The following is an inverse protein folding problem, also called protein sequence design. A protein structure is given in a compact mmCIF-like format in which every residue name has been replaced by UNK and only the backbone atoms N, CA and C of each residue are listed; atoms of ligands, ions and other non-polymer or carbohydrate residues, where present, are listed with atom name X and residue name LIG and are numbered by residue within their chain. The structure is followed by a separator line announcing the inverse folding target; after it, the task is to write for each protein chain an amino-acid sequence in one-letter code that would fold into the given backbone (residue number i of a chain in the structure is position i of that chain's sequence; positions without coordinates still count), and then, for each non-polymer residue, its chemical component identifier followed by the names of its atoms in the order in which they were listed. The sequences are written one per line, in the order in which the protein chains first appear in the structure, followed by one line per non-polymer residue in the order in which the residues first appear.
data_IF_237741633024
#
_entry.id   IF_237741633024
#
_cell.length_a   1.000
_cell.length_b   1.000
_cell.length_c   1.000
_cell.angle_alpha   90.00
_cell.angle_beta   90.00
_cell.angle_gamma   90.00
#
_symmetry.space_group_name_H-M   'P 1'
#
loop_
_entity.id
_entity.type
_entity.pdbx_description
1 polymer ?
#
# COMPACT_ATOMS: atom_id res chain seq x y z
N UNK A 1 -16.78 51.37 61.27
CA UNK A 1 -15.62 52.77 60.83
C UNK A 1 -14.43 52.46 60.62
N UNK A 2 -14.23 52.81 59.16
CA UNK A 2 -12.82 53.13 58.77
C UNK A 2 -11.52 52.94 59.11
N UNK A 3 -10.45 52.14 58.43
CA UNK A 3 -9.69 52.51 57.97
C UNK A 3 -9.41 52.15 56.58
N UNK A 4 -9.69 52.68 55.52
CA UNK A 4 -8.35 52.79 54.43
C UNK A 4 -7.11 52.94 54.62
N UNK A 5 -5.67 52.14 54.02
CA UNK A 5 -5.04 52.60 52.36
C UNK A 5 -4.12 52.10 52.63
N UNK A 6 -3.77 51.02 51.34
CA UNK A 6 -2.40 50.61 50.43
C UNK A 6 -1.37 51.20 50.75
N UNK A 7 -0.34 50.53 50.60
CA UNK A 7 1.01 51.19 49.64
C UNK A 7 2.01 49.86 49.85
N UNK A 8 2.32 49.09 48.11
CA UNK A 8 3.66 49.21 47.63
C UNK A 8 4.82 48.27 48.64
N UNK A 9 5.60 47.21 47.92
CA UNK A 9 6.66 47.31 46.64
C UNK A 9 6.96 45.82 46.45
N UNK A 10 7.00 45.19 45.10
CA UNK A 10 8.16 44.54 44.95
C UNK A 10 8.10 43.15 44.71
N UNK A 11 7.62 41.80 43.87
CA UNK A 11 8.52 41.22 43.17
C UNK A 11 8.52 40.97 42.07
N UNK A 12 9.34 41.02 40.38
CA UNK A 12 9.09 40.14 39.39
C UNK A 12 9.76 39.01 39.57
N UNK A 13 8.94 38.11 38.19
CA UNK A 13 9.48 37.03 38.09
C UNK A 13 8.14 36.12 37.30
N UNK A 14 8.23 36.34 36.14
CA UNK A 14 8.52 35.51 34.93
C UNK A 14 7.74 34.42 34.56
N UNK A 15 6.98 34.76 33.29
CA UNK A 15 6.48 33.76 32.41
C UNK A 15 6.39 32.14 32.27
N UNK A 16 5.12 31.84 32.06
CA UNK A 16 5.38 30.78 31.74
C UNK A 16 3.47 30.68 30.62
N UNK A 17 3.67 31.13 29.94
CA UNK A 17 2.38 30.54 28.79
C UNK A 17 2.82 29.32 28.43
N UNK A 18 1.96 28.63 29.11
CA UNK A 18 2.04 27.02 28.87
C UNK A 18 0.91 27.16 27.47
N UNK A 19 1.33 27.29 26.14
CA UNK A 19 0.62 26.98 25.33
C UNK A 19 0.77 25.39 24.55
N UNK A 20 0.05 24.84 25.87
CA UNK A 20 -0.43 23.34 25.78
C UNK A 20 -1.63 23.58 24.16
N UNK A 21 -0.79 23.59 22.90
CA UNK A 21 -1.42 23.21 21.68
C UNK A 21 -1.38 21.73 21.73
N UNK A 22 -1.99 20.68 22.38
CA UNK A 22 -2.90 20.04 22.14
C UNK A 22 -3.64 19.58 20.50
N UNK A 23 -2.84 19.40 19.40
CA UNK A 23 -3.15 19.63 18.15
C UNK A 23 -4.75 17.95 18.30
N UNK A 24 -6.14 18.71 18.53
CA UNK A 24 -7.01 17.86 18.17
C UNK A 24 -7.01 17.71 16.60
N UNK A 25 -6.28 16.76 16.24
CA UNK A 25 -6.58 16.21 15.03
C UNK A 25 -7.98 15.78 14.88
N UNK A 26 -8.71 16.59 14.26
CA UNK A 26 -10.04 16.59 13.70
C UNK A 26 -9.62 15.17 12.72
N UNK A 27 -10.70 13.72 12.73
CA UNK A 27 -10.61 13.14 11.82
C UNK A 27 -11.57 13.47 10.84
N UNK A 28 -10.87 15.02 9.96
CA UNK A 28 -11.36 14.44 9.20
C UNK A 28 -11.40 13.04 8.34
N UNK A 29 -12.06 12.48 8.30
CA UNK A 29 -12.36 11.31 7.54
C UNK A 29 -12.37 11.71 6.19
N UNK A 30 -11.39 12.14 5.70
CA UNK A 30 -10.97 12.57 4.43
C UNK A 30 -11.26 10.83 3.71
N UNK A 31 -12.56 10.84 3.20
CA UNK A 31 -12.48 9.10 2.53
C UNK A 31 -11.16 9.38 1.27
N UNK A 32 -10.40 8.78 1.91
CA UNK A 32 -9.34 8.33 1.09
C UNK A 32 -9.64 8.22 -0.37
N UNK A 33 -9.30 9.16 -1.08
CA UNK A 33 -9.53 8.86 -2.72
C UNK A 33 -8.47 7.96 -2.99
N UNK A 34 -8.79 7.05 -3.08
CA UNK A 34 -7.60 5.59 -3.17
C UNK A 34 -7.92 6.15 -4.60
N UNK A 35 -6.17 6.63 -4.74
CA UNK A 35 -5.41 6.83 -5.87
C UNK A 35 -5.29 5.66 -6.87
N UNK A 36 -6.47 5.77 -7.79
CA UNK A 36 -6.06 4.93 -9.08
C UNK A 36 -5.24 4.58 -9.72
N UNK A 37 -4.13 5.81 -9.64
CA UNK A 37 -3.02 5.38 -10.65
C UNK A 37 -2.04 6.74 -10.35
N UNK A 38 -0.84 6.47 -9.93
CA UNK A 38 0.48 7.62 -9.74
C UNK A 38 0.96 7.59 -11.50
N UNK A 39 1.28 9.04 -11.77
CA UNK A 39 1.99 9.53 -13.14
C UNK A 39 3.47 9.16 -12.55
N UNK A 40 4.09 8.44 -13.37
CA UNK A 40 5.56 7.70 -12.92
C UNK A 40 6.55 8.81 -13.71
N UNK A 41 5.83 9.26 -15.27
CA UNK A 41 6.53 9.68 -16.53
C UNK A 41 6.66 11.48 -16.13
N UNK A 42 7.73 11.92 -16.81
CA UNK A 42 7.99 13.41 -16.91
C UNK A 42 7.30 13.79 -17.73
N UNK A 43 6.87 13.28 -18.92
CA UNK A 43 6.31 14.47 -19.92
C UNK A 43 5.06 14.02 -19.69
N UNK A 44 4.06 14.94 -20.83
CA UNK A 44 2.49 15.27 -21.50
C UNK A 44 1.99 13.66 -21.33
N UNK A 45 1.19 13.42 -20.39
CA UNK A 45 -0.02 12.01 -20.25
C UNK A 45 -1.10 12.43 -20.39
N UNK A 46 -1.96 11.72 -21.53
CA UNK A 46 -3.37 11.53 -21.29
C UNK A 46 -4.11 11.93 -20.36
N UNK A 47 -5.39 12.44 -19.81
CA UNK A 47 -5.95 12.10 -18.73
C UNK A 47 -5.85 11.00 -18.29
N UNK A 48 -5.80 10.70 -17.37
CA UNK A 48 -5.88 9.24 -16.40
C UNK A 48 -7.67 8.62 -16.91
N UNK A 49 -8.89 9.35 -17.08
CA UNK A 49 -10.00 8.83 -17.70
C UNK A 49 -10.07 8.36 -19.13
N UNK A 50 -8.19 8.50 -19.84
CA UNK A 50 -8.79 7.97 -21.11
C UNK A 50 -8.63 6.80 -20.76
N UNK A 51 -7.88 6.15 -19.99
CA UNK A 51 -7.99 4.73 -19.75
C UNK A 51 -8.85 4.09 -18.84
N UNK A 52 -10.32 4.69 -19.02
CA UNK A 52 -11.28 4.11 -18.31
C UNK A 52 -11.73 3.00 -18.87
N UNK A 53 -11.38 2.91 -20.19
CA UNK A 53 -11.85 1.13 -21.32
C UNK A 53 -10.78 0.35 -20.64
N UNK A 54 -9.54 0.52 -19.99
CA UNK A 54 -8.12 -0.50 -19.83
C UNK A 54 -8.64 -1.43 -18.68
N UNK A 55 -8.17 -2.76 -18.92
CA UNK A 55 -8.63 -3.83 -17.98
C UNK A 55 -7.95 -3.08 -16.65
N UNK A 56 -6.79 -2.70 -16.28
CA UNK A 56 -5.86 -2.06 -15.31
C UNK A 56 -7.09 -0.98 -14.45
N UNK A 57 -7.42 -0.65 -15.12
CA UNK A 57 -8.46 0.86 -14.70
C UNK A 57 -9.63 0.47 -14.05
N UNK A 58 -10.43 -0.51 -14.71
CA UNK A 58 -11.87 -1.17 -14.73
C UNK A 58 -11.71 -2.02 -12.87
N UNK A 59 -10.29 -2.61 -13.04
CA UNK A 59 -9.90 -3.54 -12.32
C UNK A 59 -9.55 -2.68 -10.81
N UNK A 60 -8.19 -1.83 -11.03
CA UNK A 60 -8.42 -0.90 -9.62
C UNK A 60 -9.74 0.18 -9.25
N UNK A 61 -10.46 0.22 -10.15
CA UNK A 61 -11.45 0.93 -9.57
C UNK A 61 -12.73 -0.26 -9.12
N UNK A 62 -12.80 -1.21 -9.31
CA UNK A 62 -13.35 -2.15 -8.62
C UNK A 62 -13.15 -2.43 -7.55
N UNK A 63 -11.25 -2.49 -6.92
CA UNK A 63 -10.77 -2.89 -5.92
C UNK A 63 -11.21 -1.75 -4.69
N UNK A 64 -11.14 -0.65 -5.34
CA UNK A 64 -11.20 0.32 -4.83
C UNK A 64 -12.92 0.83 -3.48
N UNK A 65 -14.11 0.12 -4.81
CA UNK A 65 -15.36 0.17 -4.42
C UNK A 65 -15.51 -1.12 -3.14
N UNK A 66 -14.40 -1.96 -2.58
CA UNK A 66 -14.65 -3.34 -2.22
C UNK A 66 -15.11 -4.35 -2.56
N UNK A 67 -15.39 -4.38 -4.24
CA UNK A 67 -15.51 -5.69 -4.76
C UNK A 67 -14.50 -6.92 -4.96
N UNK A 68 -14.94 -7.81 -4.77
CA UNK A 68 -14.49 -8.89 -5.29
C UNK A 68 -13.70 -9.05 -6.79
N UNK A 69 -12.26 -9.93 -7.07
CA UNK A 69 -11.61 -10.16 -7.89
C UNK A 69 -12.42 -11.73 -8.38
N UNK A 70 -12.88 -12.06 -9.87
CA UNK A 70 -13.03 -12.98 -10.39
C UNK A 70 -11.39 -13.69 -10.65
N UNK A 71 -11.32 -14.82 -11.07
CA UNK A 71 -10.33 -15.91 -11.21
C UNK A 71 -9.77 -15.67 -12.94
N UNK A 72 -10.53 -15.15 -13.56
CA UNK A 72 -9.76 -14.16 -15.10
C UNK A 72 -8.78 -13.53 -14.36
N UNK A 73 -9.57 -12.22 -14.14
CA UNK A 73 -9.13 -11.21 -12.81
C UNK A 73 -7.86 -11.32 -12.35
N UNK A 74 -7.80 -12.65 -11.70
CA UNK A 74 -6.44 -12.50 -10.71
C UNK A 74 -5.85 -12.91 -11.40
N UNK A 75 -5.99 -14.02 -12.37
CA UNK A 75 -5.20 -14.75 -13.69
C UNK A 75 -4.41 -13.76 -14.32
N UNK A 76 -5.02 -12.97 -14.83
CA UNK A 76 -4.92 -11.88 -16.07
C UNK A 76 -3.79 -10.26 -14.86
N UNK A 77 -4.06 -10.25 -13.66
CA UNK A 77 -3.26 -9.34 -12.88
C UNK A 77 -1.79 -10.45 -12.57
N UNK A 78 -1.76 -11.24 -12.37
CA UNK A 78 -0.93 -12.28 -11.70
C UNK A 78 0.65 -12.02 -13.19
N UNK A 79 -0.20 -12.19 -14.34
CA UNK A 79 0.47 -12.25 -15.82
C UNK A 79 0.76 -10.62 -16.02
N UNK A 80 -0.30 -9.74 -15.73
CA UNK A 80 0.11 -8.25 -15.69
C UNK A 80 1.52 -7.47 -15.04
N UNK A 81 1.47 -8.22 -13.59
CA UNK A 81 2.40 -7.60 -12.47
C UNK A 81 4.12 -8.37 -12.95
N UNK A 82 3.68 -10.02 -13.33
CA UNK A 82 5.14 -10.39 -13.49
C UNK A 82 5.67 -10.29 -14.98
N UNK A 83 4.64 -9.62 -16.13
CA UNK A 83 5.14 -9.49 -17.29
C UNK A 83 6.04 -8.42 -17.36
N UNK A 84 5.66 -7.43 -16.56
CA UNK A 84 6.41 -6.09 -16.62
C UNK A 84 7.48 -5.94 -16.28
N UNK A 85 8.58 -5.23 -16.42
CA UNK A 85 10.31 -4.81 -16.33
C UNK A 85 9.95 -3.85 -15.21
N UNK A 86 9.25 -2.83 -14.68
CA UNK A 86 8.94 -1.64 -13.96
C UNK A 86 8.84 -1.91 -12.42
N UNK A 87 8.14 -2.65 -12.42
CA UNK A 87 7.17 -2.58 -10.94
C UNK A 87 7.24 -4.31 -10.76
N UNK A 88 6.93 -4.20 -9.13
CA UNK A 88 7.17 -5.80 -8.91
C UNK A 88 5.70 -5.88 -7.93
N UNK A 89 4.87 -4.56 -8.27
CA UNK A 89 3.64 -5.13 -7.01
C UNK A 89 2.66 -4.03 -7.92
N UNK A 90 2.64 -3.53 -9.18
CA UNK A 90 2.12 -2.51 -9.95
C UNK A 90 2.31 -2.99 -11.52
N UNK A 91 1.00 -2.21 -12.06
CA UNK A 91 0.67 -2.49 -13.86
C UNK A 91 1.24 -0.90 -14.41
N UNK A 92 2.08 -0.92 -14.99
CA UNK A 92 2.39 0.42 -15.49
C UNK A 92 1.85 0.52 -17.26
N UNK A 93 0.72 1.58 -16.68
CA UNK A 93 0.18 1.51 -18.60
C UNK A 93 0.25 3.12 -18.62
N UNK A 94 0.56 3.42 -20.18
CA UNK A 94 0.22 5.08 -20.57
C UNK A 94 1.13 6.17 -19.63
N UNK A 95 2.44 5.59 -19.10
CA UNK A 95 3.28 6.71 -18.00
C UNK A 95 2.58 6.78 -16.89
N UNK A 96 0.87 6.10 -16.39
CA UNK A 96 1.00 5.86 -14.97
C UNK A 96 1.50 4.38 -14.51
N UNK A 97 0.97 4.72 -13.21
CA UNK A 97 1.38 3.25 -12.36
C UNK A 97 0.18 2.74 -11.33
N UNK A 98 -0.58 1.71 -11.71
CA UNK A 98 -1.53 1.18 -11.13
C UNK A 98 -1.09 -0.20 -9.82
N UNK A 99 -1.57 0.74 -8.50
CA UNK A 99 -0.73 -0.10 -7.60
C UNK A 99 -1.69 -1.19 -6.95
N UNK A 100 -1.17 -2.28 -7.17
CA UNK A 100 -2.50 -3.52 -6.59
C UNK A 100 -1.13 -4.03 -5.00
N UNK A 101 -0.67 -3.42 -4.41
CA UNK A 101 0.22 -4.23 -3.16
C UNK A 101 -0.76 -4.66 -2.41
N UNK A 102 -1.88 -3.70 -1.88
CA UNK A 102 -3.09 -4.48 -1.26
C UNK A 102 -3.67 -5.74 -1.72
N UNK A 103 -3.44 -5.84 -2.63
CA UNK A 103 -4.48 -7.49 -2.95
C UNK A 103 -3.38 -8.34 -3.34
N UNK A 104 -1.96 -8.31 -3.41
CA UNK A 104 -0.81 -8.93 -4.07
C UNK A 104 0.04 -9.53 -2.89
N UNK A 105 0.30 -10.58 -2.86
CA UNK A 105 1.02 -11.66 -1.99
C UNK A 105 2.60 -11.58 -2.66
N UNK A 106 3.41 -12.03 -1.53
CA UNK A 106 4.84 -12.64 -2.56
C UNK A 106 5.02 -13.80 -1.64
N UNK A 107 5.53 -14.55 -3.28
CA UNK A 107 5.71 -15.53 -3.27
C UNK A 107 7.14 -16.18 -3.52
N UNK A 108 7.55 -17.58 -2.73
CA UNK A 108 8.89 -17.78 -3.17
C UNK A 108 8.69 -19.09 -4.29
N UNK A 109 9.12 -19.26 -5.10
CA UNK A 109 8.95 -20.93 -6.10
C UNK A 109 9.97 -20.66 -6.45
N UNK A 110 10.72 -22.45 -6.16
CA UNK A 110 11.28 -23.56 -6.49
C UNK A 110 11.10 -23.70 -8.05
N UNK A 111 11.71 -23.83 -8.77
CA UNK A 111 11.58 -24.14 -10.34
C UNK A 111 13.08 -24.57 -10.56
N UNK A 112 13.02 -25.91 -10.69
CA UNK A 112 14.37 -26.42 -11.19
C UNK A 112 15.49 -26.18 -10.26
N UNK A 113 15.26 -26.05 -9.26
CA UNK A 113 16.72 -25.66 -8.02
C UNK A 113 16.82 -24.14 -7.83
N UNK A 114 16.26 -23.65 -8.61
CA UNK A 114 16.23 -21.93 -8.59
C UNK A 114 14.89 -21.45 -7.65
N UNK A 115 15.50 -20.70 -6.66
CA UNK A 115 14.18 -19.88 -6.11
C UNK A 115 14.26 -18.33 -6.62
N UNK A 116 13.25 -18.03 -7.18
CA UNK A 116 12.50 -16.54 -7.61
C UNK A 116 11.48 -16.23 -6.96
N UNK A 117 11.24 -15.21 -6.82
CA UNK A 117 10.51 -14.09 -6.00
C UNK A 117 9.31 -14.31 -7.18
N UNK A 118 8.18 -13.73 -6.60
CA UNK A 118 7.02 -13.48 -7.78
C UNK A 118 5.81 -12.43 -6.66
N UNK A 119 5.35 -11.58 -7.17
CA UNK A 119 4.00 -11.35 -6.65
C UNK A 119 2.69 -11.67 -7.74
N UNK A 120 1.64 -12.18 -6.71
CA UNK A 120 0.48 -12.71 -7.44
C UNK A 120 -0.87 -12.41 -5.77
N UNK A 121 -2.01 -12.45 -6.98
CA UNK A 121 -3.35 -12.24 -5.78
C UNK A 121 -3.37 -13.61 -4.56
N UNK A 122 -3.08 -14.88 -5.54
CA UNK A 122 -3.53 -16.22 -4.57
C UNK A 122 -2.24 -17.19 -5.49
N UNK A 123 -2.17 -18.20 -5.08
CA UNK A 123 -0.88 -19.29 -5.35
C UNK A 123 -1.71 -20.02 -6.40
N UNK A 124 -3.19 -20.18 -6.75
CA UNK A 124 -3.53 -20.65 -8.03
C UNK A 124 -3.33 -19.92 -9.07
N UNK A 125 -3.33 -18.56 -9.60
CA UNK A 125 -3.24 -17.71 -10.68
C UNK A 125 -1.30 -17.56 -10.78
N UNK A 126 -0.66 -17.97 -9.51
CA UNK A 126 0.80 -18.28 -9.69
C UNK A 126 1.22 -19.19 -10.55
N UNK A 127 0.36 -20.48 -10.00
CA UNK A 127 0.60 -21.66 -10.76
C UNK A 127 0.18 -22.03 -12.51
N UNK A 128 -0.81 -21.28 -12.25
CA UNK A 128 -1.30 -21.05 -13.73
C UNK A 128 -0.45 -20.28 -14.68
N UNK A 129 0.46 -19.19 -14.12
CA UNK A 129 1.60 -18.00 -15.33
C UNK A 129 2.80 -19.52 -14.93
N UNK A 130 3.39 -19.36 -14.17
CA UNK A 130 4.84 -20.59 -14.17
C UNK A 130 4.80 -21.53 -14.56
N UNK A 131 3.88 -22.11 -15.52
CA UNK A 131 3.61 -22.93 -16.53
C UNK A 131 4.78 -24.02 -16.08
N UNK A 132 4.29 -25.41 -15.85
CA UNK A 132 5.33 -26.32 -15.57
C UNK A 132 5.40 -27.01 -14.16
N UNK A 133 6.42 -28.08 -14.06
CA UNK A 133 7.06 -28.70 -12.77
C UNK A 133 7.10 -27.76 -11.96
N UNK A 134 6.45 -27.44 -11.32
CA UNK A 134 7.01 -26.58 -10.23
C UNK A 134 7.20 -27.72 -8.54
N UNK A 135 8.51 -27.51 -7.63
CA UNK A 135 9.29 -27.99 -6.93
C UNK A 135 8.22 -27.56 -5.28
N UNK A 136 8.43 -26.21 -5.18
CA UNK A 136 7.74 -26.02 -4.28
C UNK A 136 7.30 -24.63 -4.28
N UNK A 137 5.83 -23.98 -3.58
CA UNK A 137 5.58 -22.64 -3.47
C UNK A 137 5.53 -22.09 -2.23
N UNK A 138 5.89 -21.41 -1.54
CA UNK A 138 6.34 -20.48 0.04
C UNK A 138 5.46 -19.66 -0.32
N UNK A 139 4.34 -19.09 0.54
CA UNK A 139 4.06 -17.50 0.61
C UNK A 139 4.82 -16.79 1.47
N UNK A 140 4.97 -15.68 1.50
CA UNK A 140 5.88 -14.91 2.42
C UNK A 140 5.08 -14.15 3.18
N UNK A 141 4.29 -14.18 4.53
CA UNK A 141 3.86 -13.33 5.50
C UNK A 141 4.98 -11.89 5.56
N UNK A 142 4.41 -11.23 4.80
CA UNK A 142 5.30 -9.76 5.08
C UNK A 142 4.12 -9.12 6.13
N UNK A 143 4.72 -9.79 7.69
CA UNK A 143 4.37 -9.28 9.01
C UNK A 143 4.16 -10.00 10.40
N UNK A 144 4.82 -11.33 9.96
CA UNK A 144 5.03 -12.55 11.18
C UNK A 144 6.45 -12.51 11.64
N UNK A 145 6.53 -12.11 12.33
CA UNK A 145 8.00 -12.69 13.36
C UNK A 145 8.10 -14.27 13.02
N UNK A 146 9.25 -15.04 12.61
CA UNK A 146 9.03 -16.64 12.58
C UNK A 146 9.61 -16.51 13.69
N UNK A 147 8.69 -17.09 14.58
CA UNK A 147 9.04 -17.81 15.77
C UNK A 147 8.77 -19.33 15.41
N UNK A 148 9.93 -20.32 15.91
CA UNK A 148 9.70 -21.60 15.62
C UNK A 148 9.83 -22.16 14.18
N UNK A 149 11.23 -21.90 13.40
CA UNK A 149 11.58 -23.23 12.87
C UNK A 149 12.90 -23.33 12.62
N UNK A 150 13.92 -23.39 14.40
CA UNK A 150 15.19 -23.40 14.71
C UNK A 150 15.01 -25.06 15.03
N UNK A 151 15.29 -26.11 14.00
CA UNK A 151 15.66 -27.21 14.74
C UNK A 151 16.65 -27.64 16.32
N UNK A 152 16.29 -27.67 17.26
CA UNK A 152 16.60 -28.03 18.31
C UNK A 152 17.37 -29.06 18.46
N UNK A 153 18.41 -29.21 18.32
CA UNK A 153 19.50 -30.34 18.38
C UNK A 153 19.74 -30.81 19.72
#
# INVERSE_FOLDING_TARGET
MDKQKVNTTSSMKEKGYSSSSHYRINPTAEKSEQVLAIKFVQWGVPPLESLCNSKVYILRAKLNRGECMSREEKNWLCEAVNSNTYFRTAVPLQGYRFDFFDVLKKYLVNQYGQWTEYYAPDRTSLRTYLYGRINQIVELKIGGRSESQIPKY
#
